data_IF_116727135762
#
_entry.id   IF_116727135762
#
_cell.length_a   1.000
_cell.length_b   1.000
_cell.length_c   1.000
_cell.angle_alpha   90.00
_cell.angle_beta   90.00
_cell.angle_gamma   90.00
#
_symmetry.space_group_name_H-M   'P 1'
#
loop_
_entity.id
_entity.type
_entity.pdbx_description
1 polymer ?
#
# COMPACT_ATOMS: atom_id res chain seq x y z
N UNK A 1 -8.76 -21.43 26.29
CA UNK A 1 -9.08 -22.07 25.10
C UNK A 1 -9.15 -21.03 24.07
N UNK A 2 -7.87 -21.42 23.07
CA UNK A 2 -7.62 -20.78 21.65
C UNK A 2 -8.18 -19.57 21.11
N UNK A 3 -8.46 -18.08 21.50
CA UNK A 3 -9.08 -17.59 20.81
C UNK A 3 -8.28 -17.48 19.41
N UNK A 4 -8.97 -17.89 18.62
CA UNK A 4 -9.00 -17.87 16.75
C UNK A 4 -8.40 -16.11 16.23
N UNK A 5 -7.20 -16.25 15.67
CA UNK A 5 -6.79 -15.22 15.25
C UNK A 5 -7.45 -14.65 13.92
N UNK A 6 -8.18 -13.74 14.17
CA UNK A 6 -9.26 -13.35 13.38
C UNK A 6 -8.37 -13.22 12.06
N UNK A 7 -8.78 -13.98 11.54
CA UNK A 7 -8.25 -13.26 9.80
C UNK A 7 -9.38 -12.69 9.06
N UNK A 8 -8.94 -11.27 8.49
CA UNK A 8 -9.71 -10.42 8.37
C UNK A 8 -9.57 -9.89 6.45
N UNK A 9 -8.20 -11.07 6.16
CA UNK A 9 -7.83 -10.32 4.65
C UNK A 9 -7.38 -11.52 3.99
N UNK A 10 -7.39 -12.46 4.69
CA UNK A 10 -6.59 -13.59 3.65
C UNK A 10 -7.25 -14.96 3.79
N UNK A 11 -7.95 -15.01 5.06
CA UNK A 11 -8.16 -16.52 5.87
C UNK A 11 -6.74 -17.35 6.36
N UNK A 12 -5.38 -16.55 6.21
CA UNK A 12 -4.36 -17.46 6.65
C UNK A 12 -4.09 -16.42 8.20
N UNK A 13 -2.97 -17.03 8.58
CA UNK A 13 -2.25 -16.64 10.20
C UNK A 13 -1.65 -15.39 9.90
N UNK A 14 -1.99 -14.13 10.82
CA UNK A 14 -1.51 -12.64 10.54
C UNK A 14 -0.12 -13.14 11.03
N UNK A 15 0.51 -12.71 10.45
CA UNK A 15 1.95 -12.90 9.70
C UNK A 15 2.40 -11.34 9.07
N UNK A 16 3.15 -10.35 10.28
CA UNK A 16 3.92 -9.17 9.19
C UNK A 16 4.02 -9.17 7.78
N UNK A 17 4.90 -10.39 7.51
CA UNK A 17 5.63 -10.48 6.17
C UNK A 17 4.26 -10.47 5.39
N UNK A 18 3.28 -11.89 5.69
CA UNK A 18 1.94 -11.84 5.06
C UNK A 18 1.21 -10.62 4.30
N UNK A 19 0.84 -9.83 5.72
CA UNK A 19 0.25 -8.54 5.94
C UNK A 19 0.81 -7.56 5.22
N UNK A 20 2.52 -7.51 4.49
CA UNK A 20 2.91 -6.45 3.72
C UNK A 20 3.49 -6.72 2.48
N UNK A 21 3.66 -8.46 2.17
CA UNK A 21 4.03 -8.51 0.99
C UNK A 21 3.38 -10.26 0.30
N UNK A 22 2.93 -11.18 1.34
CA UNK A 22 2.54 -12.25 0.93
C UNK A 22 1.28 -13.25 0.54
N UNK A 23 0.45 -11.85 1.24
CA UNK A 23 -0.93 -12.21 0.93
C UNK A 23 -1.26 -11.70 -0.56
N UNK A 24 -2.45 -11.59 -0.93
CA UNK A 24 -2.51 -11.92 -2.62
C UNK A 24 -3.16 -10.24 -2.64
N UNK A 25 -3.92 -9.57 -1.73
CA UNK A 25 -4.23 -8.61 -2.03
C UNK A 25 -2.87 -7.57 -1.84
N UNK A 26 -1.80 -8.10 -0.63
CA UNK A 26 -0.82 -7.02 -0.56
C UNK A 26 -0.05 -7.09 -1.92
N UNK A 27 -0.23 -8.38 -2.28
CA UNK A 27 1.23 -9.41 -3.68
C UNK A 27 0.36 -8.37 -5.25
N UNK A 28 -0.91 -7.95 -5.17
CA UNK A 28 -1.32 -8.05 -6.24
C UNK A 28 -1.79 -5.91 -6.01
N UNK A 29 -1.78 -5.27 -5.04
CA UNK A 29 -1.74 -4.00 -5.02
C UNK A 29 0.02 -3.64 -5.15
N UNK A 30 1.12 -4.59 -4.78
CA UNK A 30 2.29 -4.23 -5.15
C UNK A 30 2.60 -4.28 -6.41
N UNK A 31 2.30 -5.23 -6.69
CA UNK A 31 2.14 -5.37 -8.54
C UNK A 31 1.50 -4.26 -9.52
N UNK A 32 0.82 -3.60 -8.95
CA UNK A 32 -0.21 -2.74 -9.46
C UNK A 32 0.63 -1.33 -9.31
N UNK A 33 1.13 -1.22 -8.10
CA UNK A 33 2.19 0.17 -7.93
C UNK A 33 3.39 0.06 -8.52
N UNK A 34 4.20 -1.11 -8.74
CA UNK A 34 5.15 -1.04 -9.56
C UNK A 34 5.15 -1.12 -11.08
N UNK A 35 4.05 -1.41 -11.83
CA UNK A 35 3.24 -1.42 -12.74
C UNK A 35 3.00 0.33 -13.43
N UNK A 36 2.30 0.60 -12.41
CA UNK A 36 1.80 2.36 -12.65
C UNK A 36 3.26 3.26 -12.34
N UNK A 37 3.90 3.04 -11.45
CA UNK A 37 4.98 3.86 -11.07
C UNK A 37 6.65 3.40 -12.08
N UNK A 38 6.41 2.14 -12.93
CA UNK A 38 7.62 2.59 -13.56
C UNK A 38 8.70 1.16 -12.84
N UNK A 39 8.69 1.18 -11.44
CA UNK A 39 9.07 0.69 -10.48
C UNK A 39 9.88 -0.94 -10.66
N UNK A 40 10.68 -1.25 -10.18
CA UNK A 40 10.92 -2.62 -9.72
C UNK A 40 9.55 -3.22 -8.36
N UNK A 41 9.32 -4.43 -8.93
CA UNK A 41 8.54 -5.24 -7.77
C UNK A 41 9.10 -5.35 -6.24
N UNK A 42 8.35 -5.39 -5.74
CA UNK A 42 8.41 -5.28 -4.15
C UNK A 42 8.20 -6.75 -3.94
N UNK A 43 8.64 -7.07 -3.65
CA UNK A 43 8.60 -8.78 -2.86
C UNK A 43 8.68 -9.20 -1.24
N UNK A 44 9.34 -8.35 -0.50
CA UNK A 44 9.77 -8.32 1.24
C UNK A 44 10.50 -7.24 1.66
N UNK A 45 10.92 -7.37 2.32
CA UNK A 45 11.50 -5.80 3.42
C UNK A 45 12.70 -5.64 2.53
N UNK A 46 13.74 -6.55 2.09
CA UNK A 46 15.13 -6.15 1.63
C UNK A 46 14.59 -5.67 0.60
N UNK A 47 13.63 -5.65 -0.41
CA UNK A 47 13.13 -4.96 -1.56
C UNK A 47 13.20 -3.63 -1.13
N UNK A 48 12.61 -3.25 -0.52
CA UNK A 48 11.82 -1.58 0.34
C UNK A 48 13.30 -1.09 0.59
N UNK A 49 14.11 -1.92 1.99
CA UNK A 49 15.16 -1.56 2.44
C UNK A 49 15.86 -1.12 1.57
N UNK A 50 16.26 -1.91 0.25
CA UNK A 50 17.40 -1.52 -1.24
C UNK A 50 16.72 -0.12 -1.53
N UNK A 51 15.60 0.15 -1.83
CA UNK A 51 15.10 1.36 -2.19
C UNK A 51 15.39 2.34 -0.95
N UNK A 52 15.21 2.50 0.27
CA UNK A 52 15.19 3.45 1.24
C UNK A 52 16.77 3.87 1.67
N UNK A 53 17.65 2.68 0.94
CA UNK A 53 18.88 3.13 1.33
C UNK A 53 19.65 3.50 0.17
N UNK A 54 19.08 3.68 -0.76
CA UNK A 54 19.41 4.00 -2.20
C UNK A 54 18.88 5.54 -2.28
N UNK A 55 18.92 6.35 -1.08
CA UNK A 55 17.91 7.40 -0.93
C UNK A 55 18.13 9.04 -1.99
N UNK A 56 18.71 8.93 -2.65
CA UNK A 56 19.18 9.94 -4.02
C UNK A 56 18.72 10.24 -5.33
N UNK A 57 18.15 8.76 -5.59
CA UNK A 57 17.44 8.86 -6.83
C UNK A 57 15.72 7.55 -6.90
N UNK A 58 15.26 7.80 -5.36
CA UNK A 58 13.89 6.98 -5.28
C UNK A 58 13.09 7.61 -4.22
N UNK A 59 13.63 8.79 -3.79
CA UNK A 59 12.84 9.36 -2.63
C UNK A 59 11.42 9.31 -2.88
N UNK A 60 10.93 9.75 -4.05
CA UNK A 60 8.93 9.56 -3.84
C UNK A 60 8.55 8.30 -3.97
N UNK A 61 9.32 7.28 -4.65
CA UNK A 61 9.14 6.12 -4.70
C UNK A 61 9.04 5.32 -3.24
N UNK A 62 10.05 6.15 -2.37
CA UNK A 62 10.29 5.77 -1.05
C UNK A 62 9.10 6.00 0.17
N UNK A 63 8.64 7.24 -0.14
CA UNK A 63 7.24 7.78 0.12
C UNK A 63 6.09 7.00 0.05
N UNK A 64 5.74 6.69 -1.53
CA UNK A 64 4.53 5.43 -1.65
C UNK A 64 5.16 4.58 -0.92
N UNK A 65 5.83 3.86 -0.93
CA UNK A 65 6.39 2.55 -0.40
C UNK A 65 5.85 2.80 1.42
N UNK A 66 6.76 3.70 1.78
CA UNK A 66 5.99 3.83 3.25
C UNK A 66 4.36 3.88 3.52
N UNK A 67 3.97 5.19 3.12
CA UNK A 67 2.37 5.32 3.42
C UNK A 67 1.60 3.99 2.70
N UNK A 68 2.57 3.54 1.82
CA UNK A 68 1.47 1.82 1.11
C UNK A 68 1.51 0.57 2.16
N UNK A 69 2.78 0.77 3.10
CA UNK A 69 3.04 -0.07 4.36
C UNK A 69 1.68 0.39 5.69
N UNK A 70 2.23 1.57 5.92
CA UNK A 70 1.18 2.47 6.46
C UNK A 70 -0.40 2.47 6.32
N UNK A 71 -0.86 2.38 5.11
CA UNK A 71 -2.03 2.12 4.78
C UNK A 71 -2.69 0.60 5.19
N UNK A 72 -1.83 -0.46 4.68
CA UNK A 72 -2.24 -2.01 5.14
C UNK A 72 -2.30 -2.06 6.55
N UNK A 73 -1.53 -1.44 7.46
CA UNK A 73 -0.98 -1.68 8.68
C UNK A 73 -2.68 -1.10 9.49
N UNK A 74 -2.97 0.50 8.81
CA UNK A 74 -3.95 1.08 9.34
C UNK A 74 -5.39 0.55 9.10
N UNK A 75 -5.30 -0.27 7.81
CA UNK A 75 -6.36 -1.13 7.01
C UNK A 75 -6.65 -2.04 7.57
N UNK A 76 -5.47 -3.24 8.46
CA UNK A 76 -5.97 -4.18 9.19
C UNK A 76 -6.44 -3.70 10.16
N UNK A 77 -5.49 -2.63 10.83
CA UNK A 77 -6.45 -2.59 12.21
C UNK A 77 -8.10 -2.09 12.11
N UNK A 78 -8.53 -0.97 11.19
CA UNK A 78 -9.90 -0.78 11.25
C UNK A 78 -10.58 -1.95 11.00
N UNK A 79 -9.90 -2.53 10.13
CA UNK A 79 -11.05 -3.93 10.31
C UNK A 79 -10.78 -4.71 11.53
N UNK A 80 -9.88 -5.05 12.06
CA UNK A 80 -9.72 -5.92 13.18
C UNK A 80 -11.11 -5.34 14.56
N UNK A 81 -11.20 -3.95 14.29
CA UNK A 81 -11.94 -3.24 15.02
C UNK A 81 -13.19 -2.97 14.94
N UNK A 82 -13.44 -3.88 13.38
CA UNK A 82 -14.95 -3.11 12.65
C UNK A 82 -15.36 -1.89 12.47
N UNK A 83 -14.17 -1.33 11.98
CA UNK A 83 -14.28 0.33 11.50
C UNK A 83 -14.74 0.24 10.54
N UNK A 84 -14.28 -0.75 9.78
CA UNK A 84 -14.34 -0.86 7.96
C UNK A 84 -14.57 -2.19 7.74
N UNK A 85 -15.49 -2.14 6.60
CA UNK A 85 -15.89 -3.57 5.60
C UNK A 85 -14.71 -3.46 4.64
N UNK A 86 -14.52 -4.47 4.23
CA UNK A 86 -13.60 -5.23 2.71
C UNK A 86 -14.91 -5.20 1.91
N UNK A 87 -14.46 -4.30 0.98
CA UNK A 87 -15.30 -3.92 -0.32
C UNK A 87 -14.31 -3.65 -1.62
N UNK A 88 -13.15 -4.47 -1.38
CA UNK A 88 -12.32 -4.68 -2.74
C UNK A 88 -11.16 -3.71 -2.75
N UNK A 89 -10.51 -3.64 -3.91
CA UNK A 89 -8.62 -2.65 -3.37
C UNK A 89 -9.25 -1.38 -3.62
N UNK A 90 -9.93 -1.33 -3.68
CA UNK A 90 -9.92 0.62 -4.32
C UNK A 90 -10.26 1.37 -2.91
N UNK A 91 -10.46 0.25 -1.88
CA UNK A 91 -10.42 1.24 -0.56
C UNK A 91 -9.20 1.70 0.07
N UNK A 92 -8.27 0.48 -0.39
CA UNK A 92 -6.86 0.53 0.09
C UNK A 92 -6.35 1.45 -1.04
N UNK A 93 -6.83 1.70 -2.08
CA UNK A 93 -5.64 2.93 -3.38
C UNK A 93 -6.49 4.11 -2.85
N UNK A 94 -7.86 4.35 -2.30
CA UNK A 94 -8.30 5.70 -1.69
C UNK A 94 -7.64 6.32 -0.76
N UNK A 95 -7.69 5.20 0.79
CA UNK A 95 -7.16 5.32 1.66
C UNK A 95 -5.54 5.29 1.30
N UNK A 96 -4.62 5.44 0.58
CA UNK A 96 -3.07 5.37 0.22
C UNK A 96 -3.42 6.77 -0.55
N UNK A 97 -3.79 7.22 -1.96
CA UNK A 97 -3.61 8.19 -2.27
C UNK A 97 -3.80 9.93 -1.30
N UNK A 98 -5.24 9.31 -0.46
CA UNK A 98 -5.13 10.23 0.64
C UNK A 98 -4.40 10.52 1.70
N UNK A 99 -3.62 9.67 1.77
CA UNK A 99 -2.61 9.77 2.97
C UNK A 99 -1.59 10.16 1.78
N UNK A 100 -1.28 10.13 1.01
CA UNK A 100 0.05 10.94 -0.09
C UNK A 100 -0.09 12.09 -0.22
N UNK A 101 -1.28 12.39 -0.21
CA UNK A 101 -1.33 14.01 -0.32
C UNK A 101 -1.77 14.56 0.63
N UNK A 102 -1.66 14.06 2.06
CA UNK A 102 -1.21 14.57 3.60
C UNK A 102 0.16 14.73 3.34
N UNK A 103 0.94 13.81 3.19
CA UNK A 103 2.29 13.85 3.08
C UNK A 103 2.85 14.23 2.09
N UNK A 104 2.42 15.04 1.44
CA UNK A 104 3.06 16.01 0.30
C UNK A 104 3.66 17.30 1.38
N UNK A 105 3.11 17.68 1.98
CA UNK A 105 4.31 18.37 2.93
C UNK A 105 5.82 18.45 3.34
N UNK A 106 5.94 16.83 3.36
CA UNK A 106 7.23 16.15 3.60
C UNK A 106 7.96 15.73 2.14
N UNK A 107 7.21 16.16 0.95
CA UNK A 107 8.17 15.84 -0.08
C UNK A 107 8.66 16.92 -0.58
N UNK A 108 10.00 16.57 -0.73
CA UNK A 108 11.23 17.63 -1.24
C UNK A 108 10.36 18.50 -2.42
N UNK A 109 10.47 19.97 -2.03
CA UNK A 109 9.82 20.72 -2.90
C UNK A 109 10.41 20.18 -4.76
N UNK A 110 12.02 19.83 -4.75
CA UNK A 110 11.82 19.70 -6.50
C UNK A 110 11.43 18.42 -6.83
N UNK A 111 11.15 17.80 -5.80
CA UNK A 111 10.17 16.34 -6.26
C UNK A 111 8.77 16.36 -6.01
N UNK A 112 7.85 17.25 -5.71
CA UNK A 112 6.64 17.69 -5.76
C UNK A 112 6.25 17.58 -6.93
N UNK A 113 6.53 17.56 -8.16
CA UNK A 113 5.39 17.49 -9.17
C UNK A 113 5.51 15.73 -9.90
N UNK A 114 7.04 15.14 -9.34
CA UNK A 114 7.05 13.75 -9.35
C UNK A 114 6.15 13.03 -8.41
N UNK A 115 6.02 13.70 -6.96
CA UNK A 115 4.93 13.22 -6.44
C UNK A 115 3.26 13.44 -7.21
N UNK A 116 3.18 14.86 -7.54
CA UNK A 116 1.84 14.93 -7.76
C UNK A 116 1.82 13.97 -9.30
N UNK A 117 2.45 13.45 -10.17
CA UNK A 117 2.24 13.05 -11.07
C UNK A 117 1.93 11.30 -11.10
N UNK A 118 2.60 10.64 -9.82
CA UNK A 118 2.70 9.54 -9.35
C UNK A 118 0.89 9.52 -8.60
N UNK A 119 0.69 10.51 -7.37
CA UNK A 119 -0.50 10.53 -7.40
C UNK A 119 -1.95 10.62 -8.19
N UNK A 120 -1.93 11.39 -9.40
CA UNK A 120 -2.39 11.23 -10.20
C UNK A 120 -2.63 9.99 -11.15
N UNK A 121 -1.45 9.12 -10.93
CA UNK A 121 -1.77 7.86 -11.65
C UNK A 121 -2.62 7.05 -10.40
N UNK A 122 -2.20 7.02 -9.09
CA UNK A 122 -2.89 6.45 -8.34
C UNK A 122 -4.36 6.73 -8.14
N UNK A 123 -4.72 8.31 -8.07
CA UNK A 123 -5.99 8.55 -8.52
C UNK A 123 -6.87 7.85 -8.96
N UNK A 124 -6.20 7.51 -10.81
CA UNK A 124 -6.73 6.81 -12.22
C UNK A 124 -7.21 5.55 -11.63
N UNK A 125 -6.45 4.73 -10.41
CA UNK A 125 -6.71 3.45 -9.59
C UNK A 125 -8.30 3.59 -9.26
N UNK A 126 -8.46 4.55 -8.23
CA UNK A 126 -9.23 4.54 -7.21
C UNK A 126 -10.70 5.13 -7.89
N UNK A 127 -10.53 5.26 -9.26
CA UNK A 127 -12.42 5.44 -10.39
C UNK A 127 -12.30 4.35 -11.11
N UNK A 128 -11.48 3.01 -11.03
CA UNK A 128 -11.62 1.64 -11.57
C UNK A 128 -12.70 1.03 -10.79
N UNK A 129 -13.90 0.16 -11.63
CA UNK A 129 -14.12 -0.57 -10.85
C UNK A 129 -14.00 -1.36 -9.42
N UNK A 130 -14.84 -1.17 -8.48
CA UNK A 130 -14.16 -2.58 -7.17
C UNK A 130 -13.46 -3.59 -7.52
N UNK A 131 -12.64 -4.05 -7.33
CA UNK A 131 -12.25 -4.88 -7.59
C UNK A 131 -11.89 -5.74 -6.37
N UNK A 132 -12.71 -7.15 -6.05
CA UNK A 132 -12.71 -7.63 -4.64
C UNK A 132 -11.86 -9.04 -5.46
N UNK A 133 -10.87 -9.10 -4.91
CA UNK A 133 -9.74 -10.49 -4.29
C UNK A 133 -10.77 -11.06 -3.62
N UNK A 134 -11.09 -12.36 -3.42
CA UNK A 134 -11.49 -13.44 -2.40
C UNK A 134 -10.20 -13.98 -2.16
N UNK A 135 -9.75 -13.98 -1.18
CA UNK A 135 -8.92 -15.00 -0.42
C UNK A 135 -9.70 -16.08 0.35
#
# INVERSE_FOLDING_TARGET
MLKIKHVLMCCEPEILEHLFFSCDITKQLWHEMAALLGSNQVNCYEDVARLWLSNTNHAVFNMISCAFLWTMWKFRNDMHFGRVNWSGLQIIWHRLVCLLKRWSVLCPRKRLTQMDNCVTLLENKVQEAPRILLC
#
